data_IF_997679086031
#
_entry.id   IF_997679086031
#
_cell.length_a   1.000
_cell.length_b   1.000
_cell.length_c   1.000
_cell.angle_alpha   90.00
_cell.angle_beta   90.00
_cell.angle_gamma   90.00
#
_symmetry.space_group_name_H-M   'P 1'
#
loop_
_entity.id
_entity.type
_entity.pdbx_description
1 polymer ?
#
# COMPACT_ATOMS: atom_id res chain seq x y z
N UNK A 1 8.76 30.34 -0.91
CA UNK A 1 7.26 30.37 0.42
C UNK A 1 8.33 29.22 1.32
N UNK A 2 8.04 29.77 3.19
CA UNK A 2 7.98 28.82 3.95
C UNK A 2 7.38 28.27 4.25
N UNK A 3 6.89 26.90 4.14
CA UNK A 3 5.08 26.65 4.89
C UNK A 3 5.39 26.85 6.45
N UNK A 4 3.80 27.30 6.79
CA UNK A 4 4.17 27.62 8.15
C UNK A 4 4.33 26.14 8.79
N UNK A 5 5.31 25.92 9.89
CA UNK A 5 5.28 24.68 10.98
C UNK A 5 4.08 23.99 10.65
N UNK A 6 4.47 22.61 10.79
CA UNK A 6 3.02 22.24 11.11
C UNK A 6 3.00 21.78 12.48
N UNK A 7 1.47 21.92 12.62
CA UNK A 7 0.94 22.45 13.92
C UNK A 7 0.52 20.51 14.18
N UNK A 8 1.57 20.18 15.11
CA UNK A 8 0.60 18.87 15.84
C UNK A 8 -0.53 19.08 15.80
N UNK A 9 -0.93 17.57 14.95
CA UNK A 9 -2.59 17.43 15.41
C UNK A 9 -3.32 17.30 16.92
N UNK A 10 -4.11 17.88 17.09
CA UNK A 10 -4.99 18.15 17.95
C UNK A 10 -5.22 17.01 18.57
N UNK A 11 -4.89 16.06 19.49
CA UNK A 11 -5.04 14.71 20.04
C UNK A 11 -6.81 14.72 20.17
N UNK A 12 -7.60 13.72 20.48
CA UNK A 12 -9.15 13.71 20.14
C UNK A 12 -8.65 12.56 21.34
N UNK A 13 -9.45 13.57 22.79
CA UNK A 13 -9.91 12.72 23.80
C UNK A 13 -9.77 11.45 23.95
N UNK A 14 -8.70 10.82 24.84
CA UNK A 14 -8.99 9.45 24.88
C UNK A 14 -9.89 8.48 24.72
N UNK A 15 -10.43 7.81 23.97
CA UNK A 15 -11.71 6.54 24.72
C UNK A 15 -10.57 5.31 25.46
N UNK A 16 -11.46 4.77 26.75
CA UNK A 16 -10.97 3.77 26.91
C UNK A 16 -10.47 2.21 26.26
N UNK A 17 -9.39 2.07 26.66
CA UNK A 17 -9.56 0.16 25.82
C UNK A 17 -11.27 -0.40 25.34
N UNK A 18 -11.39 -0.63 26.60
CA UNK A 18 -13.04 -1.61 26.86
C UNK A 18 -13.96 -0.55 26.56
N UNK A 19 -14.26 0.75 26.36
CA UNK A 19 -15.08 1.63 26.08
C UNK A 19 -15.31 1.52 24.37
N UNK A 20 -16.72 0.97 24.42
CA UNK A 20 -17.37 1.10 23.22
C UNK A 20 -18.31 2.23 22.75
N UNK A 21 -17.99 3.06 21.66
CA UNK A 21 -19.10 4.29 21.81
C UNK A 21 -20.10 3.59 20.91
N UNK A 22 -21.19 3.57 22.01
CA UNK A 22 -22.90 3.53 20.69
C UNK A 22 -22.80 4.83 19.92
N UNK A 23 -22.27 6.08 19.60
CA UNK A 23 -22.60 7.18 19.03
C UNK A 23 -21.57 7.66 18.42
N UNK A 24 -20.96 7.83 17.50
CA UNK A 24 -19.62 8.82 16.35
C UNK A 24 -20.12 9.57 15.93
N UNK A 25 -19.37 10.96 15.68
CA UNK A 25 -19.80 11.41 14.23
C UNK A 25 -19.38 10.77 13.09
N UNK A 26 -18.40 10.17 13.19
CA UNK A 26 -17.73 9.48 11.97
C UNK A 26 -17.31 8.41 12.30
N UNK A 27 -17.67 7.36 11.56
CA UNK A 27 -17.47 5.61 11.73
C UNK A 27 -16.58 5.41 10.06
N UNK A 28 -15.49 5.11 10.52
CA UNK A 28 -14.49 4.98 9.68
C UNK A 28 -14.49 3.42 9.36
N UNK A 29 -15.13 2.49 8.25
CA UNK A 29 -14.77 0.80 8.01
C UNK A 29 -13.18 0.53 6.95
N UNK A 30 -12.45 0.14 7.31
CA UNK A 30 -11.13 0.02 7.00
C UNK A 30 -9.80 0.94 7.24
N UNK A 31 -8.60 -0.07 8.00
CA UNK A 31 -7.68 0.35 8.42
C UNK A 31 -6.41 0.84 7.55
N UNK A 32 -6.64 0.80 6.12
CA UNK A 32 -5.51 0.99 5.33
C UNK A 32 -4.82 2.49 5.08
N UNK A 33 -4.23 3.06 4.27
CA UNK A 33 -3.69 3.86 4.09
C UNK A 33 -5.09 5.30 3.75
N UNK A 34 -6.02 5.45 3.18
CA UNK A 34 -7.52 5.87 3.03
C UNK A 34 -7.84 6.24 4.31
N UNK A 35 -8.53 5.23 5.02
CA UNK A 35 -9.21 5.62 6.46
C UNK A 35 -8.06 6.22 7.38
N UNK A 36 -6.59 5.34 7.60
CA UNK A 36 -5.78 5.86 8.31
C UNK A 36 -5.51 7.40 8.45
N UNK A 37 -5.22 7.89 6.72
CA UNK A 37 -5.20 9.23 6.93
C UNK A 37 -6.75 10.20 6.70
N UNK A 38 -7.79 9.55 6.53
CA UNK A 38 -8.89 9.90 6.93
C UNK A 38 -9.26 10.44 8.43
N UNK A 39 -8.71 9.60 9.28
CA UNK A 39 -8.76 9.71 10.42
C UNK A 39 -8.19 10.70 11.13
N UNK A 40 -7.01 10.97 10.58
CA UNK A 40 -6.25 11.61 11.32
C UNK A 40 -6.56 13.30 10.88
N UNK A 41 -6.93 13.56 9.62
CA UNK A 41 -7.39 15.03 9.07
C UNK A 41 -8.66 15.04 9.77
N UNK A 42 -9.40 14.44 10.26
CA UNK A 42 -10.97 14.17 11.04
C UNK A 42 -10.50 14.99 12.58
N UNK A 43 -9.54 14.37 12.88
CA UNK A 43 -8.95 14.45 14.00
C UNK A 43 -8.27 15.63 14.19
N UNK A 44 -7.55 15.95 13.49
CA UNK A 44 -7.45 17.50 13.23
C UNK A 44 -8.23 18.50 13.46
N UNK A 45 -9.52 18.45 12.59
CA UNK A 45 -10.27 19.40 12.57
C UNK A 45 -11.12 19.16 14.21
N UNK A 46 -10.66 18.42 14.87
CA UNK A 46 -11.61 18.08 16.07
C UNK A 46 -12.67 17.36 16.08
N UNK A 47 -12.94 16.47 14.93
CA UNK A 47 -13.93 15.55 14.45
C UNK A 47 -13.44 13.94 15.31
N UNK A 48 -14.50 13.59 15.94
CA UNK A 48 -14.47 12.34 17.13
C UNK A 48 -14.61 11.34 15.71
N UNK A 49 -13.65 9.80 15.47
CA UNK A 49 -13.97 8.96 14.90
C UNK A 49 -13.47 8.21 15.34
N UNK A 50 -13.97 7.01 15.09
CA UNK A 50 -14.14 5.58 15.20
C UNK A 50 -13.90 4.95 13.79
N UNK A 51 -12.24 4.30 13.86
CA UNK A 51 -11.71 3.26 12.99
C UNK A 51 -12.10 2.01 13.20
N UNK A 52 -12.42 1.19 12.53
CA UNK A 52 -12.46 -0.38 12.37
C UNK A 52 -12.00 -1.08 11.64
N UNK A 53 -10.97 -1.91 11.97
CA UNK A 53 -10.12 -2.95 10.34
C UNK A 53 -10.12 -4.48 11.44
N UNK A 54 -11.00 -4.59 10.24
CA UNK A 54 -10.77 -6.66 10.65
C UNK A 54 -9.27 -7.29 10.74
N UNK A 55 -8.24 -6.74 10.25
CA UNK A 55 -6.79 -7.44 10.33
C UNK A 55 -6.01 -6.75 11.28
N UNK A 56 -5.84 -5.24 11.22
CA UNK A 56 -4.44 -4.46 11.95
C UNK A 56 -3.48 -4.34 11.37
N UNK A 57 -2.40 -3.11 11.71
CA UNK A 57 -1.17 -2.83 11.15
C UNK A 57 -0.51 -3.58 10.84
N UNK A 58 -0.90 -5.27 10.37
CA UNK A 58 0.00 -5.85 10.09
C UNK A 58 0.14 -6.64 8.37
N UNK A 59 -0.02 -5.57 7.55
CA UNK A 59 0.20 -5.71 6.24
C UNK A 59 0.83 -7.02 6.07
N UNK A 60 0.20 -7.87 5.48
CA UNK A 60 1.03 -9.12 5.48
C UNK A 60 1.97 -9.48 3.68
N UNK A 61 1.29 -8.22 2.55
CA UNK A 61 2.17 -8.70 1.72
C UNK A 61 2.07 -7.07 1.16
N UNK A 62 2.94 -6.71 0.10
CA UNK A 62 3.89 -5.64 -0.20
C UNK A 62 2.40 -5.30 -1.48
N UNK A 63 2.15 -4.28 -2.06
CA UNK A 63 0.94 -3.98 -2.76
C UNK A 63 2.17 -2.91 -3.58
N UNK A 64 1.60 -1.54 -3.07
CA UNK A 64 1.83 -0.77 -3.64
C UNK A 64 3.06 0.28 -2.64
N UNK A 65 3.67 0.72 -3.51
CA UNK A 65 5.23 1.42 -2.79
C UNK A 65 5.42 3.06 -3.25
N UNK A 66 4.22 3.94 -4.59
CA UNK A 66 5.09 5.18 -4.99
C UNK A 66 3.63 6.05 -3.85
N UNK A 67 4.66 6.70 -3.48
CA UNK A 67 3.96 7.82 -2.98
C UNK A 67 4.37 9.53 -3.67
N UNK A 68 2.94 10.04 -4.53
CA UNK A 68 3.07 10.93 -5.32
C UNK A 68 2.97 12.14 -4.63
N UNK A 69 3.35 13.42 -5.56
CA UNK A 69 3.41 14.77 -4.45
C UNK A 69 2.25 15.28 -4.21
N UNK A 70 1.09 15.26 -4.17
CA UNK A 70 -0.53 15.28 -3.87
C UNK A 70 -0.62 14.68 -2.34
N UNK A 71 -0.17 13.08 -2.70
CA UNK A 71 0.01 12.33 -1.29
C UNK A 71 0.97 12.61 0.06
N UNK A 72 1.70 13.31 -0.56
CA UNK A 72 3.15 13.77 0.00
C UNK A 72 2.50 15.28 1.11
N UNK A 73 1.90 15.49 0.42
CA UNK A 73 1.67 17.30 0.74
C UNK A 73 0.39 16.92 2.09
N UNK A 74 -0.16 16.19 1.79
CA UNK A 74 -1.17 15.37 2.63
C UNK A 74 -0.41 14.87 4.15
N UNK A 75 0.38 13.90 3.81
CA UNK A 75 0.87 13.36 4.90
C UNK A 75 1.78 14.34 5.61
N UNK A 76 2.54 15.41 4.85
CA UNK A 76 2.48 16.36 5.79
C UNK A 76 1.88 17.77 6.59
N UNK A 77 1.11 17.82 5.97
CA UNK A 77 -0.11 18.29 6.60
C UNK A 77 -0.53 17.38 8.16
N UNK A 78 -0.31 16.10 7.83
CA UNK A 78 -0.91 15.40 9.06
C UNK A 78 0.67 14.89 9.91
N UNK A 79 1.64 15.33 9.49
CA UNK A 79 2.37 15.40 10.51
C UNK A 79 3.50 14.20 9.92
N UNK A 80 2.95 13.34 9.35
CA UNK A 80 3.57 12.51 8.83
C UNK A 80 4.78 12.03 7.46
N UNK A 81 4.75 12.92 6.97
CA UNK A 81 6.12 12.92 5.89
C UNK A 81 6.88 13.18 5.97
N UNK A 82 8.09 13.48 6.89
CA UNK A 82 9.32 13.27 7.53
C UNK A 82 9.90 11.88 7.65
N UNK A 83 8.54 11.75 8.54
CA UNK A 83 9.05 9.80 9.06
C UNK A 83 8.84 8.99 7.83
N UNK A 84 7.90 9.27 6.61
CA UNK A 84 7.74 8.42 5.93
C UNK A 84 9.08 8.64 4.51
N UNK A 85 9.94 9.86 4.62
CA UNK A 85 11.02 10.32 3.93
C UNK A 85 12.39 9.49 4.50
N UNK A 86 12.23 9.48 6.14
CA UNK A 86 13.36 8.20 6.57
C UNK A 86 13.49 7.43 6.26
N UNK A 87 12.54 6.37 6.37
CA UNK A 87 12.05 5.30 5.81
C UNK A 87 12.54 5.00 4.51
N UNK A 88 12.25 5.95 3.65
CA UNK A 88 12.20 6.07 2.28
C UNK A 88 13.30 5.46 1.20
N UNK A 89 13.70 4.78 0.10
CA UNK A 89 14.84 4.99 -0.78
C UNK A 89 15.52 6.27 -0.71
N UNK A 90 16.65 6.68 -0.92
CA UNK A 90 17.21 7.89 -1.20
C UNK A 90 16.95 8.13 -2.55
N UNK A 91 16.75 9.04 -3.40
CA UNK A 91 16.11 9.87 -4.72
C UNK A 91 16.87 9.08 -5.72
N UNK A 92 18.73 8.69 -5.06
CA UNK A 92 19.77 8.09 -6.35
C UNK A 92 18.94 6.72 -6.56
N UNK A 93 18.36 6.12 -5.74
CA UNK A 93 17.42 4.71 -5.87
C UNK A 93 16.53 4.17 -6.51
N UNK A 94 15.60 5.32 -7.24
CA UNK A 94 14.38 5.14 -7.90
C UNK A 94 14.29 5.94 -8.78
N UNK A 95 15.32 6.69 -9.92
CA UNK A 95 15.27 7.82 -10.87
C UNK A 95 14.64 7.07 -12.21
N UNK A 96 14.73 5.95 -12.31
CA UNK A 96 13.85 5.15 -13.63
C UNK A 96 12.88 3.71 -13.21
N UNK A 97 12.75 3.84 -14.18
CA UNK A 97 12.08 2.32 -14.21
C UNK A 97 12.63 1.70 -15.43
N UNK A 98 13.40 0.09 -15.61
CA UNK A 98 13.53 -0.21 -16.13
C UNK A 98 12.91 -1.71 -16.80
N UNK A 99 13.37 -2.14 -18.17
CA UNK A 99 12.50 -3.52 -18.69
C UNK A 99 13.63 -4.74 -19.25
N UNK A 100 13.42 -5.83 -19.07
CA UNK A 100 14.27 -6.50 -19.40
C UNK A 100 13.28 -8.17 -20.08
N UNK A 101 14.38 -8.55 -20.50
CA UNK A 101 13.33 -10.29 -20.94
C UNK A 101 13.54 -10.55 -19.73
N UNK A 102 14.75 -10.67 -19.10
CA UNK A 102 14.34 -11.59 -17.61
C UNK A 102 15.72 -11.12 -16.66
N UNK A 103 15.97 -11.58 -15.48
CA UNK A 103 17.15 -11.36 -14.80
C UNK A 103 18.48 -12.25 -15.35
N UNK A 104 18.50 -13.56 -15.68
CA UNK A 104 19.18 -14.07 -16.23
C UNK A 104 18.87 -15.34 -16.70
N UNK A 105 19.67 -16.29 -17.52
CA UNK A 105 19.29 -17.49 -18.26
C UNK A 105 20.15 -18.26 -19.11
N UNK A 106 20.04 -19.11 -20.27
CA UNK A 106 21.06 -20.12 -20.86
C UNK A 106 21.14 -19.26 -22.17
N UNK A 107 20.37 -18.50 -22.56
CA UNK A 107 20.37 -17.71 -23.99
C UNK A 107 20.97 -16.72 -23.95
N UNK A 108 21.02 -16.05 -25.57
CA UNK A 108 21.69 -14.79 -25.54
C UNK A 108 20.55 -13.98 -25.22
N UNK A 109 19.15 -14.24 -25.30
CA UNK A 109 18.11 -13.48 -25.08
C UNK A 109 17.55 -13.13 -23.93
N UNK A 110 18.34 -13.97 -22.56
CA UNK A 110 17.93 -13.62 -21.57
C UNK A 110 19.03 -12.57 -21.20
N UNK A 111 18.30 -12.02 -19.99
CA UNK A 111 19.26 -10.38 -19.61
C UNK A 111 19.71 -9.13 -20.44
N UNK A 112 18.59 -9.63 -21.52
CA UNK A 112 18.92 -8.46 -22.12
C UNK A 112 17.99 -6.97 -21.61
N UNK A 113 18.77 -5.87 -21.66
CA UNK A 113 17.86 -4.44 -21.64
C UNK A 113 17.13 -4.17 -22.29
N UNK A 114 15.50 -3.51 -22.59
CA UNK A 114 14.64 -3.53 -23.42
C UNK A 114 14.82 -1.87 -23.78
N UNK A 115 14.65 -1.28 -22.42
CA UNK A 115 14.59 0.05 -22.51
C UNK A 115 14.72 0.37 -21.05
N UNK A 116 14.68 2.05 -20.85
CA UNK A 116 14.21 2.76 -19.53
C UNK A 116 13.46 4.07 -19.65
N UNK A 117 13.09 4.19 -18.83
CA UNK A 117 12.32 5.61 -18.81
C UNK A 117 12.48 6.55 -17.63
N UNK A 118 12.71 7.61 -17.20
CA UNK A 118 12.47 8.40 -16.33
C UNK A 118 11.02 7.70 -15.55
N UNK A 119 11.61 8.01 -13.91
CA UNK A 119 10.41 7.73 -12.85
C UNK A 119 10.14 8.81 -11.88
N UNK A 120 8.53 8.87 -11.44
CA UNK A 120 8.42 9.42 -10.40
C UNK A 120 9.00 10.98 -10.00
N UNK A 121 9.08 11.55 -10.66
CA UNK A 121 9.33 13.30 -10.76
C UNK A 121 11.15 13.00 -10.95
N UNK A 122 11.97 12.48 -11.73
CA UNK A 122 13.03 11.70 -12.14
C UNK A 122 13.13 12.90 -13.44
N UNK A 123 14.15 12.57 -14.17
CA UNK A 123 14.41 13.08 -15.95
C UNK A 123 13.77 14.49 -15.63
N UNK A 124 13.85 14.98 -16.97
CA UNK A 124 13.63 16.03 -17.38
C UNK A 124 12.36 16.62 -16.63
N UNK A 125 11.55 16.15 -15.85
CA UNK A 125 10.34 16.46 -15.73
C UNK A 125 10.66 16.95 -14.31
N UNK A 126 12.19 16.75 -13.54
CA UNK A 126 12.24 16.52 -12.11
C UNK A 126 12.44 18.77 -11.27
N UNK A 127 12.98 19.70 -12.47
CA UNK A 127 12.26 20.98 -11.90
C UNK A 127 11.12 21.20 -11.98
N UNK A 128 9.92 20.57 -13.34
CA UNK A 128 8.96 20.56 -13.32
C UNK A 128 7.60 20.55 -12.03
N UNK A 129 7.86 19.18 -11.62
CA UNK A 129 7.61 18.38 -10.09
C UNK A 129 7.96 18.76 -9.38
N UNK A 130 9.42 20.14 -8.70
CA UNK A 130 9.69 20.47 -7.90
C UNK A 130 9.12 21.59 -7.85
N UNK A 131 9.00 23.02 -9.06
CA UNK A 131 7.80 24.13 -9.47
C UNK A 131 6.46 23.82 -8.51
N UNK A 132 5.76 22.67 -9.06
CA UNK A 132 4.63 23.01 -8.45
C UNK A 132 3.98 22.01 -7.32
N UNK A 133 5.10 21.55 -6.41
CA UNK A 133 4.89 21.07 -5.04
C UNK A 133 5.78 21.24 -4.00
N UNK A 134 5.37 21.38 -3.34
CA UNK A 134 6.84 21.82 -1.85
C UNK A 134 7.48 20.51 -1.85
N UNK A 135 6.58 19.30 -1.94
CA UNK A 135 6.79 18.09 -1.61
C UNK A 135 7.42 17.39 -3.13
N UNK A 136 7.99 16.36 -2.54
CA UNK A 136 8.54 15.60 -3.71
C UNK A 136 7.49 13.94 -3.85
N UNK A 137 7.87 13.42 -4.70
CA UNK A 137 7.84 11.84 -4.61
C UNK A 137 8.45 11.19 -4.07
N UNK A 138 8.26 10.34 -3.26
CA UNK A 138 8.99 8.93 -2.53
C UNK A 138 8.11 7.42 -2.49
N UNK A 139 9.19 6.56 -2.22
CA UNK A 139 8.67 5.02 -2.42
C UNK A 139 8.82 4.67 -1.15
N UNK A 140 7.50 4.13 -0.68
CA UNK A 140 7.46 3.15 0.82
C UNK A 140 7.08 1.80 0.43
N UNK A 141 7.50 1.21 0.61
CA UNK A 141 6.70 -0.30 0.47
C UNK A 141 5.12 -0.35 1.08
N UNK A 142 3.94 -0.36 0.73
CA UNK A 142 3.05 -0.30 2.10
C UNK A 142 2.87 -0.61 2.77
N UNK A 143 3.51 -2.26 3.28
CA UNK A 143 3.67 -3.30 4.40
C UNK A 143 4.38 -2.47 5.51
N UNK A 144 5.32 -1.30 5.49
CA UNK A 144 5.30 0.05 6.05
C UNK A 144 5.35 0.95 6.06
N UNK A 145 4.60 1.58 5.12
CA UNK A 145 3.51 2.64 5.26
C UNK A 145 2.12 2.52 6.06
N UNK A 146 1.69 1.65 5.97
CA UNK A 146 0.45 1.03 6.99
C UNK A 146 0.57 1.00 8.26
N UNK A 147 2.14 0.27 8.56
CA UNK A 147 2.37 0.38 10.11
C UNK A 147 2.73 2.02 10.77
N UNK A 148 3.33 2.74 9.72
CA UNK A 148 3.52 4.14 10.06
C UNK A 148 2.84 4.93 10.44
N UNK A 149 1.16 4.94 9.50
CA UNK A 149 0.45 5.41 9.10
C UNK A 149 -0.83 5.33 10.28
N UNK A 150 -0.71 3.61 11.03
CA UNK A 150 -1.41 2.66 12.03
C UNK A 150 -1.13 3.78 13.50
N UNK A 151 0.39 4.02 13.52
CA UNK A 151 0.97 4.07 14.54
C UNK A 151 0.81 5.74 14.76
N UNK A 152 0.99 6.64 13.97
CA UNK A 152 0.25 7.54 14.05
C UNK A 152 -0.99 8.20 13.98
N UNK A 153 -1.93 7.17 13.50
CA UNK A 153 -3.38 7.23 13.62
C UNK A 153 -3.66 7.23 15.62
N UNK A 154 -3.42 6.15 15.84
CA UNK A 154 -3.38 5.39 17.36
C UNK A 154 -3.04 6.86 18.51
N UNK A 155 -1.91 7.64 17.79
CA UNK A 155 -1.37 8.77 18.53
C UNK A 155 -2.18 9.84 18.88
N UNK A 156 -2.70 10.11 17.60
CA UNK A 156 -3.72 11.04 16.98
C UNK A 156 -5.14 10.84 17.89
N UNK A 157 -5.50 9.45 17.86
CA UNK A 157 -7.11 9.19 17.89
C UNK A 157 -7.16 8.00 19.20
N UNK A 158 -6.39 8.21 19.88
CA UNK A 158 -6.30 7.31 21.24
C UNK A 158 -7.28 6.52 21.43
N UNK A 159 -7.37 5.55 21.71
CA UNK A 159 -8.75 4.40 21.98
C UNK A 159 -9.56 4.16 20.64
N UNK A 160 -9.47 4.88 19.55
CA UNK A 160 -10.32 4.94 18.62
C UNK A 160 -10.21 4.48 17.23
N UNK A 161 -8.69 3.97 17.28
CA UNK A 161 -8.42 2.85 16.37
C UNK A 161 -8.40 1.49 16.88
N UNK A 162 -9.45 0.58 15.97
CA UNK A 162 -9.60 -0.37 16.64
C UNK A 162 -9.27 -1.42 15.28
N UNK A 163 -8.03 -2.40 15.70
CA UNK A 163 -7.84 -3.96 15.31
C UNK A 163 -9.14 -4.60 15.53
N UNK A 164 -9.36 -5.64 14.77
CA UNK A 164 -10.02 -7.29 14.79
C UNK A 164 -11.22 -6.83 14.92
N UNK A 165 -11.58 -5.90 14.33
CA UNK A 165 -13.19 -5.07 14.17
C UNK A 165 -13.81 -5.12 12.64
N UNK A 166 -14.50 -5.95 12.34
CA UNK A 166 -14.83 -5.98 11.07
C UNK A 166 -16.70 -5.20 10.93
N UNK A 167 -17.03 -4.34 9.80
CA UNK A 167 -18.19 -3.90 9.20
C UNK A 167 -18.81 -4.99 8.99
N UNK A 168 -20.22 -5.40 9.73
CA UNK A 168 -20.27 -6.77 9.19
C UNK A 168 -21.95 -6.34 8.48
N UNK A 169 -22.64 -6.03 9.10
CA UNK A 169 -23.71 -4.91 8.71
C UNK A 169 -23.83 -3.46 8.68
N UNK A 170 -25.14 -2.99 7.68
CA UNK A 170 -25.15 -1.50 7.97
C UNK A 170 -26.65 -1.49 7.20
N UNK A 171 -27.07 -0.38 8.06
CA UNK A 171 -28.29 0.22 7.76
C UNK A 171 -28.19 1.95 7.66
N UNK A 172 -28.64 2.18 6.43
CA UNK A 172 -28.81 3.76 6.22
C UNK A 172 -30.15 4.44 6.73
N UNK A 173 -30.51 5.61 7.04
CA UNK A 173 -31.36 5.93 7.49
C UNK A 173 -31.03 7.99 7.72
N UNK A 174 -32.45 8.77 7.73
CA UNK A 174 -32.24 9.89 7.30
C UNK A 174 -31.50 10.55 7.75
N UNK A 175 -30.48 10.26 9.40
CA UNK A 175 -30.04 10.87 10.14
C UNK A 175 -28.68 10.32 10.97
N UNK A 176 -28.33 9.63 9.66
CA UNK A 176 -26.86 8.96 9.35
C UNK A 176 -27.22 7.69 9.01
N UNK A 177 -26.09 6.14 9.68
CA UNK A 177 -26.15 4.85 9.67
C UNK A 177 -26.14 4.45 10.83
N UNK A 178 -26.52 3.25 10.77
CA UNK A 178 -26.32 1.99 11.95
C UNK A 178 -25.37 0.78 11.44
N UNK A 179 -24.16 0.79 11.92
CA UNK A 179 -23.63 -0.47 11.34
C UNK A 179 -23.31 -1.38 12.65
N UNK A 180 -23.41 -2.82 12.15
CA UNK A 180 -22.46 -3.88 13.32
C UNK A 180 -21.08 -4.05 13.34
N UNK A 181 -20.50 -3.89 14.00
CA UNK A 181 -19.19 -4.35 13.96
C UNK A 181 -19.01 -5.62 14.96
N UNK A 182 -18.35 -6.76 14.27
CA UNK A 182 -18.26 -7.69 15.20
C UNK A 182 -16.49 -8.21 14.85
N UNK A 183 -16.45 -8.26 16.46
CA UNK A 183 -14.91 -8.50 17.07
C UNK A 183 -14.55 -10.09 16.51
N UNK A 184 -13.31 -9.88 15.69
CA UNK A 184 -13.32 -11.09 14.78
C UNK A 184 -12.48 -12.41 15.80
N UNK A 185 -11.68 -11.98 17.28
CA UNK A 185 -10.80 -12.88 18.38
C UNK A 185 -12.11 -13.66 18.65
N UNK A 186 -13.36 -12.48 19.17
CA UNK A 186 -14.27 -13.38 20.04
C UNK A 186 -16.22 -13.79 19.47
N UNK A 187 -16.37 -13.17 18.51
CA UNK A 187 -17.45 -13.06 17.49
C UNK A 187 -18.39 -12.11 18.06
N UNK A 188 -18.16 -11.56 19.12
CA UNK A 188 -18.93 -10.55 19.43
C UNK A 188 -19.18 -9.57 19.00
N UNK A 189 -21.11 -9.26 18.40
CA UNK A 189 -21.24 -7.70 18.30
C UNK A 189 -21.96 -6.64 18.19
N UNK A 190 -21.39 -5.57 17.86
CA UNK A 190 -21.81 -4.36 18.95
C UNK A 190 -22.11 -3.44 17.44
N UNK A 191 -23.50 -2.69 18.13
CA UNK A 191 -23.88 -1.75 17.43
C UNK A 191 -23.26 0.03 17.02
N UNK A 192 -23.13 0.06 15.95
CA UNK A 192 -22.66 1.70 16.27
C UNK A 192 -23.62 2.58 15.37
N UNK A 193 -24.00 3.83 16.25
CA UNK A 193 -24.76 4.86 15.21
C UNK A 193 -23.89 6.07 14.71
N UNK A 194 -23.24 6.13 13.71
CA UNK A 194 -22.52 7.28 13.11
C UNK A 194 -23.87 8.39 12.33
N UNK A 195 -23.14 9.55 12.84
CA UNK A 195 -23.96 10.46 11.35
C UNK A 195 -22.89 10.20 9.90
N UNK A 196 -21.79 9.76 9.68
CA UNK A 196 -21.24 9.20 8.51
C UNK A 196 -20.50 7.96 9.06
N UNK A 197 -20.90 7.52 7.61
CA UNK A 197 -20.00 6.59 7.42
C UNK A 197 -18.47 6.54 6.09
N UNK A 198 -17.42 6.58 6.98
CA UNK A 198 -16.22 6.60 5.40
C UNK A 198 -16.19 5.09 5.04
N UNK A 199 -16.58 4.64 3.86
CA UNK A 199 -15.96 3.52 3.50
C UNK A 199 -14.56 3.11 2.90
N UNK A 200 -13.44 2.91 3.61
CA UNK A 200 -12.26 3.06 3.24
C UNK A 200 -11.50 1.15 3.58
N UNK A 201 -12.37 0.13 3.28
CA UNK A 201 -12.35 -1.18 3.41
C UNK A 201 -11.75 -1.96 1.71
N UNK A 202 -11.31 -0.95 0.85
CA UNK A 202 -11.28 -1.48 -0.44
C UNK A 202 -12.66 -1.46 -1.02
N UNK A 203 -13.43 -1.13 -1.14
CA UNK A 203 -14.79 -1.63 -2.33
C UNK A 203 -15.26 -3.04 -1.67
N UNK A 204 -15.19 -3.68 -0.76
CA UNK A 204 -15.46 -4.98 -0.22
C UNK A 204 -16.70 -5.12 0.46
N UNK A 205 -16.66 -4.85 1.22
CA UNK A 205 -17.91 -5.24 2.32
C UNK A 205 -18.69 -3.87 2.16
N UNK A 206 -18.45 -2.85 2.44
CA UNK A 206 -19.04 -1.57 1.79
C UNK A 206 -19.86 -1.60 0.88
N UNK A 207 -19.37 -1.70 -0.31
CA UNK A 207 -19.70 -2.27 -1.58
C UNK A 207 -20.81 -3.34 -1.48
N UNK A 208 -20.89 -4.68 -1.19
CA UNK A 208 -21.83 -5.57 -1.09
C UNK A 208 -23.04 -5.16 -0.12
N UNK A 209 -22.88 -4.33 1.09
CA UNK A 209 -24.10 -4.00 1.73
C UNK A 209 -24.42 -2.47 1.33
N UNK A 210 -24.08 -1.82 0.18
CA UNK A 210 -24.70 -0.38 -0.34
C UNK A 210 -25.33 -0.93 -2.01
N UNK A 211 -24.96 -2.86 -1.91
CA UNK A 211 -25.26 -2.95 -3.26
C UNK A 211 -24.23 -2.18 -4.70
N UNK A 212 -23.07 -1.58 -4.60
CA UNK A 212 -22.35 -0.72 -5.72
C UNK A 212 -21.32 -1.65 -6.17
N UNK A 213 -21.33 -2.21 -7.64
CA UNK A 213 -21.10 -2.63 -8.58
C UNK A 213 -20.45 -1.85 -9.40
N UNK A 214 -18.84 -2.98 -9.52
CA UNK A 214 -18.04 -2.48 -10.39
C UNK A 214 -18.29 -2.88 -11.87
N UNK A 215 -18.05 -1.83 -12.58
CA UNK A 215 -18.78 -2.43 -14.09
C UNK A 215 -17.49 -1.97 -14.85
N UNK A 216 -16.80 -2.89 -15.82
CA UNK A 216 -15.69 -3.35 -16.36
C UNK A 216 -15.64 -4.55 -16.56
N UNK A 217 -14.17 -5.11 -16.91
CA UNK A 217 -13.36 -6.22 -17.56
C UNK A 217 -13.15 -6.54 -15.99
N UNK A 218 -13.40 -8.53 -15.93
CA UNK A 218 -13.16 -9.16 -14.83
C UNK A 218 -11.93 -9.68 -14.96
N UNK A 219 -11.34 -9.99 -14.20
CA UNK A 219 -9.37 -10.58 -14.17
C UNK A 219 -9.11 -10.23 -15.24
N UNK A 220 -8.59 -8.98 -15.10
CA UNK A 220 -7.96 -8.76 -16.16
C UNK A 220 -5.94 -9.10 -15.98
N UNK A 221 -5.89 -9.82 -15.17
CA UNK A 221 -4.15 -10.14 -15.15
C UNK A 221 -4.48 -10.97 -13.93
N UNK A 222 -4.26 -12.28 -13.74
CA UNK A 222 -3.47 -12.85 -12.67
C UNK A 222 -2.33 -12.80 -12.31
N UNK A 223 -1.92 -12.11 -10.95
CA UNK A 223 -0.35 -11.72 -10.69
C UNK A 223 -0.64 -12.47 -9.38
N UNK A 224 0.83 -13.38 -9.34
CA UNK A 224 1.23 -13.84 -8.16
C UNK A 224 2.30 -12.95 -7.98
N UNK A 225 2.16 -12.96 -6.48
CA UNK A 225 2.88 -11.74 -5.79
C UNK A 225 4.22 -12.59 -4.58
N UNK A 226 5.18 -12.84 -4.68
CA UNK A 226 6.37 -13.05 -3.57
C UNK A 226 6.87 -12.00 -3.32
N UNK A 227 6.71 -11.80 -1.39
CA UNK A 227 7.87 -11.32 -1.03
C UNK A 227 8.72 -12.61 -0.21
N UNK A 228 9.90 -12.29 -0.69
CA UNK A 228 11.18 -12.69 -0.07
C UNK A 228 12.22 -12.18 0.45
N UNK A 229 13.26 -12.96 1.32
CA UNK A 229 14.22 -12.61 1.96
C UNK A 229 15.73 -12.82 1.31
N UNK A 230 16.13 -12.79 0.43
CA UNK A 230 17.51 -12.91 -0.06
C UNK A 230 17.98 -11.89 -1.22
N UNK A 231 19.53 -12.25 -1.62
CA UNK A 231 19.88 -11.44 -2.31
C UNK A 231 19.99 -11.60 -4.22
N UNK A 232 19.39 -10.21 -4.51
CA UNK A 232 19.29 -10.46 -5.67
C UNK A 232 20.15 -9.07 -6.37
N UNK A 233 21.23 -8.61 -5.66
CA UNK A 233 22.08 -7.44 -5.81
C UNK A 233 22.85 -7.52 -7.16
N UNK A 234 23.03 -8.53 -7.47
CA UNK A 234 24.00 -8.99 -8.84
C UNK A 234 22.89 -8.57 -9.93
N UNK A 235 21.48 -8.55 -9.97
CA UNK A 235 20.32 -8.38 -10.81
C UNK A 235 19.83 -6.87 -10.78
N UNK A 236 20.10 -6.62 -9.97
CA UNK A 236 19.43 -4.77 -9.52
C UNK A 236 20.02 -4.12 -10.38
N UNK A 237 19.23 -3.11 -11.02
CA UNK A 237 19.84 -1.77 -11.30
C UNK A 237 20.73 -1.27 -9.93
N UNK A 238 21.57 -0.25 -10.01
CA UNK A 238 21.80 0.86 -8.63
C UNK A 238 20.38 2.01 -8.76
N UNK A 239 19.95 1.95 -9.40
CA UNK A 239 19.21 3.42 -9.55
C UNK A 239 17.67 3.13 -9.98
N UNK A 240 17.02 1.67 -10.26
CA UNK A 240 15.97 1.49 -10.61
C UNK A 240 15.04 1.23 -9.94
N UNK A 241 13.97 1.34 -9.18
CA UNK A 241 13.69 0.64 -7.83
C UNK A 241 12.75 -0.87 -8.21
N UNK A 242 12.16 -0.24 -9.30
CA UNK A 242 11.63 -1.40 -9.99
C UNK A 242 12.29 -2.16 -11.21
N UNK A 243 11.73 -2.92 -11.58
CA UNK A 243 12.09 -3.75 -12.67
C UNK A 243 11.27 -4.73 -13.54
N UNK A 244 10.54 -4.37 -14.65
CA UNK A 244 9.65 -5.23 -15.54
C UNK A 244 10.60 -6.07 -16.32
N UNK A 245 9.75 -7.36 -16.64
CA UNK A 245 10.48 -8.16 -17.34
C UNK A 245 9.05 -9.00 -17.87
N UNK A 246 9.97 -8.98 -20.01
CA UNK A 246 8.59 -9.70 -21.08
C UNK A 246 9.43 -10.62 -21.36
N UNK A 247 9.47 -11.84 -20.65
CA UNK A 247 9.87 -12.82 -21.42
C UNK A 247 10.23 -13.24 -22.72
N UNK A 248 11.75 -13.71 -23.23
CA UNK A 248 11.46 -14.08 -24.46
C UNK A 248 10.45 -14.90 -25.62
N UNK A 249 10.41 -15.96 -24.70
CA UNK A 249 8.71 -17.01 -25.22
C UNK A 249 7.55 -16.22 -24.50
N UNK A 250 7.55 -15.21 -24.28
CA UNK A 250 6.19 -14.81 -24.09
C UNK A 250 5.32 -13.86 -24.09
N UNK A 251 5.34 -13.80 -25.75
CA UNK A 251 4.40 -13.17 -27.06
C UNK A 251 4.25 -12.05 -26.74
N UNK A 252 5.46 -11.31 -26.51
CA UNK A 252 5.33 -9.46 -25.69
C UNK A 252 5.15 -8.91 -24.57
N UNK A 253 4.30 -10.23 -23.88
CA UNK A 253 3.55 -9.80 -22.79
C UNK A 253 4.62 -9.56 -21.73
N UNK A 254 4.34 -8.69 -20.57
CA UNK A 254 4.92 -8.11 -19.22
C UNK A 254 4.58 -9.58 -18.15
N UNK A 255 5.84 -10.06 -18.27
CA UNK A 255 5.31 -11.19 -17.15
C UNK A 255 5.73 -11.31 -16.06
N UNK A 256 6.24 -10.27 -15.43
CA UNK A 256 6.58 -9.92 -13.72
C UNK A 256 7.12 -8.98 -13.57
N UNK A 257 7.67 -8.51 -12.41
CA UNK A 257 8.10 -7.43 -11.87
C UNK A 257 9.09 -7.70 -10.47
N UNK A 258 10.57 -7.27 -10.57
CA UNK A 258 11.39 -7.17 -9.48
C UNK A 258 11.12 -5.71 -9.05
N UNK A 259 11.11 -5.44 -7.37
CA UNK A 259 11.00 -4.31 -6.90
C UNK A 259 11.94 -4.56 -5.26
N UNK A 260 12.65 -3.72 -4.67
CA UNK A 260 13.37 -3.54 -3.73
C UNK A 260 12.06 -2.83 -2.61
N UNK A 261 12.81 -3.74 -1.66
CA UNK A 261 11.55 -3.20 -0.43
C UNK A 261 11.92 -3.12 0.34
N UNK A 262 13.48 -3.07 0.95
CA UNK A 262 13.98 -2.40 2.20
C UNK A 262 14.00 -3.51 3.37
N UNK A 263 14.06 -2.98 4.44
CA UNK A 263 14.19 -2.14 5.25
C UNK A 263 15.85 -1.58 5.62
N UNK A 264 15.77 -0.18 5.51
CA UNK A 264 17.47 0.15 5.62
C UNK A 264 18.04 0.54 4.87
N UNK A 265 18.24 -0.62 3.42
CA UNK A 265 19.01 -0.32 2.64
C UNK A 265 17.84 -0.95 1.28
N UNK A 266 18.18 -0.14 -0.07
CA UNK A 266 17.80 -0.66 -1.31
C UNK A 266 18.47 -0.30 -2.17
N UNK A 267 17.66 -0.87 -3.36
CA UNK A 267 18.61 -1.16 -4.47
C UNK A 267 19.11 -2.24 -4.71
N UNK A 268 20.42 -2.52 -4.81
CA UNK A 268 21.65 -3.32 -5.15
C UNK A 268 21.37 -4.31 -3.23
N UNK A 269 21.49 -3.73 -2.17
CA UNK A 269 21.26 -3.99 -1.32
C UNK A 269 20.34 -4.50 -0.31
N UNK A 270 18.82 -4.23 -1.09
CA UNK A 270 18.20 -4.50 -0.40
C UNK A 270 18.04 -5.50 0.17
N UNK A 271 17.49 -6.37 1.40
CA UNK A 271 17.39 -7.72 2.32
C UNK A 271 16.05 -8.31 1.37
N UNK A 272 15.06 -7.17 1.50
CA UNK A 272 13.49 -7.70 1.15
C UNK A 272 13.32 -7.47 -0.16
N UNK A 273 12.21 -8.23 -1.48
CA UNK A 273 12.23 -8.32 -2.35
C UNK A 273 10.87 -8.34 -2.50
N UNK A 274 10.06 -7.88 -3.53
CA UNK A 274 8.95 -8.33 -4.33
C UNK A 274 8.96 -8.92 -5.79
N UNK A 275 8.67 -10.06 -5.79
CA UNK A 275 8.72 -10.69 -7.02
C UNK A 275 7.65 -10.82 -7.40
N UNK A 276 6.85 -10.21 -8.95
CA UNK A 276 5.57 -10.76 -9.07
C UNK A 276 5.47 -11.34 -10.30
N UNK A 277 4.86 -12.47 -10.69
CA UNK A 277 4.74 -13.30 -11.56
C UNK A 277 3.41 -13.17 -12.88
N UNK A 278 3.14 -12.92 -13.58
CA UNK A 278 2.00 -12.81 -14.11
C UNK A 278 1.97 -14.99 -14.81
N UNK A 279 0.91 -15.96 -14.37
CA UNK A 279 1.31 -17.35 -14.76
C UNK A 279 0.43 -17.14 -16.32
N UNK A 280 1.08 -18.12 -16.98
CA UNK A 280 0.64 -18.13 -18.24
C UNK A 280 -0.69 -18.18 -18.39
N UNK A 281 -1.99 -18.15 -19.49
CA UNK A 281 -3.42 -17.92 -19.60
C UNK A 281 -3.53 -19.40 -20.05
N UNK A 282 -4.53 -19.76 -18.57
CA UNK A 282 -4.95 -21.12 -18.19
C UNK A 282 -3.97 -21.83 -17.20
N UNK A 283 -3.21 -21.53 -16.89
CA UNK A 283 -2.14 -22.31 -16.00
C UNK A 283 -2.73 -21.56 -14.29
N UNK A 284 -3.18 -22.79 -14.13
CA UNK A 284 -3.57 -22.57 -12.51
C UNK A 284 -2.17 -21.47 -11.55
N UNK A 285 -2.86 -20.68 -10.86
CA UNK A 285 -1.74 -20.27 -9.69
C UNK A 285 -0.66 -21.22 -9.26
N UNK A 286 0.48 -21.20 -9.23
CA UNK A 286 1.12 -22.53 -8.18
C UNK A 286 0.71 -22.46 -6.87
N UNK A 287 0.51 -23.84 -6.64
CA UNK A 287 0.15 -24.06 -5.10
C UNK A 287 1.26 -24.71 -4.22
N UNK A 288 1.55 -24.52 -3.10
CA UNK A 288 2.60 -25.46 -2.20
C UNK A 288 4.04 -24.14 -2.38
N UNK A 289 5.18 -24.49 -1.45
CA UNK A 289 5.47 -23.29 -1.54
C UNK A 289 7.26 -23.82 -2.19
N UNK A 290 6.90 -24.89 -2.60
CA UNK A 290 8.49 -25.51 -3.75
C UNK A 290 7.83 -25.13 -5.18
N UNK A 291 6.53 -24.68 -5.27
CA UNK A 291 5.59 -24.69 -7.22
C UNK A 291 6.07 -23.00 -7.09
N UNK A 292 5.94 -22.30 -6.24
CA UNK A 292 5.94 -20.93 -6.19
C UNK A 292 7.46 -20.42 -6.04
N UNK A 293 8.58 -21.17 -5.62
CA UNK A 293 9.52 -20.88 -5.69
C UNK A 293 10.45 -21.13 -7.69
N UNK A 294 9.84 -22.19 -7.37
CA UNK A 294 10.39 -22.50 -8.88
C UNK A 294 9.42 -21.95 -10.12
N UNK A 295 8.45 -21.08 -9.68
CA UNK A 295 7.45 -20.30 -10.52
C UNK A 295 8.81 -19.21 -10.59
N UNK A 296 8.94 -18.57 -9.52
CA UNK A 296 9.89 -16.93 -9.59
C UNK A 296 11.16 -17.56 -10.03
N UNK A 297 11.85 -18.88 -9.94
CA UNK A 297 13.11 -18.72 -10.26
C UNK A 297 12.61 -18.88 -12.01
N UNK A 298 12.06 -19.30 -12.23
CA UNK A 298 11.47 -19.57 -13.71
C UNK A 298 11.50 -18.18 -14.63
N UNK A 299 10.76 -17.53 -13.84
CA UNK A 299 10.40 -16.11 -14.69
C UNK A 299 11.45 -15.05 -14.25
N UNK A 300 12.42 -15.40 -13.37
CA UNK A 300 14.00 -14.37 -12.99
C UNK A 300 15.05 -15.32 -14.13
N UNK A 301 14.47 -16.35 -14.86
CA UNK A 301 15.34 -17.03 -15.58
C UNK A 301 16.45 -17.87 -14.16
N UNK A 302 16.59 -17.56 -13.13
CA UNK A 302 17.25 -18.71 -12.23
C UNK A 302 17.36 -20.19 -12.32
N UNK A 303 19.12 -20.51 -12.14
CA UNK A 303 18.18 -22.72 -12.09
C UNK A 303 17.43 -22.88 -10.85
N UNK A 304 17.21 -23.80 -11.70
CA UNK A 304 16.36 -24.78 -10.85
C UNK A 304 16.58 -25.03 -9.25
#
# INVERSE_FOLDING_TARGET
MRYPPVRRPALLPALAQDEWPQRVPVLIAGGGPVGLTAAMLLARQGIEVLLVDRRGPDARYPRAHLLNVRTMEIFHEIGVADDIYAQAPADDRWRKVVWYTSVAGPSPLHGLKLGEVPAWGGGPDAVRYAQASPRKFTNLPQIRLDRLLWDHAVACCPGRIRARQELTALRQHDNGVTATITDRDTGIEREVTARYLIAADGGRISSELLGVRLEGPRAINDVVSYHVSTDLGLWAEPDALLAHFIAPRGHGRMVGTLQALGPGSYGRQSPEWLVAVAPRPGDPPPAGDETQLASAREMLGLPA
#
